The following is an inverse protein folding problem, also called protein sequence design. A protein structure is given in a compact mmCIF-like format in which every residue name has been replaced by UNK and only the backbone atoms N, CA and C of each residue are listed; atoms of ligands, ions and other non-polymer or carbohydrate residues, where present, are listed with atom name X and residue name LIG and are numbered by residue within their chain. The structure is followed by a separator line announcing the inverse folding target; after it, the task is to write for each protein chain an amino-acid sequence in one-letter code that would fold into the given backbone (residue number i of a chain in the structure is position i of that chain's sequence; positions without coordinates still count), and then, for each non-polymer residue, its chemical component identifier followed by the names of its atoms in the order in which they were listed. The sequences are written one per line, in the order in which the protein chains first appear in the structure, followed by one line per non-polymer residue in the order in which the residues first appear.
data_IF_700778773948
#
_entry.id   IF_700778773948
#
_cell.length_a   1.000
_cell.length_b   1.000
_cell.length_c   1.000
_cell.angle_alpha   90.00
_cell.angle_beta   90.00
_cell.angle_gamma   90.00
#
_symmetry.space_group_name_H-M   'P 1'
#
loop_
_entity.id
_entity.type
_entity.pdbx_description
1 polymer ?
#
# COMPACT_ATOMS: atom_id res chain seq x y z
N UNK A 1 12.91 -20.73 -0.01
CA UNK A 1 12.35 -19.60 0.89
C UNK A 1 11.27 -19.40 1.20
N UNK A 2 10.58 -19.70 2.00
CA UNK A 2 9.14 -19.86 2.07
C UNK A 2 8.51 -18.20 2.31
N UNK A 3 7.54 -18.04 1.23
CA UNK A 3 7.13 -16.37 1.00
C UNK A 3 5.89 -16.48 1.78
N UNK A 4 5.30 -15.24 2.36
CA UNK A 4 3.63 -15.21 2.91
C UNK A 4 3.24 -13.74 1.70
N UNK A 5 1.74 -13.47 2.02
CA UNK A 5 1.62 -12.75 1.27
C UNK A 5 0.15 -12.37 2.62
N UNK A 6 0.72 -11.38 3.33
CA UNK A 6 -0.36 -10.15 4.10
C UNK A 6 -1.29 -9.93 3.18
N UNK A 7 -2.34 -10.12 3.39
CA UNK A 7 -3.75 -9.63 3.40
C UNK A 7 -4.20 -8.24 4.11
N UNK A 8 -3.92 -6.63 4.20
CA UNK A 8 -4.94 -6.20 5.00
C UNK A 8 -5.97 -6.15 4.92
N UNK A 9 -6.61 -5.98 6.40
CA UNK A 9 -8.15 -6.19 6.56
C UNK A 9 -9.04 -5.22 5.79
N UNK A 10 -8.89 -4.21 5.86
CA UNK A 10 -9.45 -3.19 4.22
C UNK A 10 -9.51 -3.98 3.14
N UNK A 11 -8.26 -4.80 2.33
CA UNK A 11 -8.39 -5.13 1.42
C UNK A 11 -9.03 -6.84 1.70
N UNK A 12 -8.87 -7.43 2.63
CA UNK A 12 -9.33 -8.53 2.75
C UNK A 12 -11.13 -8.13 2.57
N UNK A 13 -11.77 -7.38 3.45
CA UNK A 13 -13.02 -6.68 4.10
C UNK A 13 -13.61 -6.51 2.86
N UNK A 14 -13.24 -5.47 2.10
CA UNK A 14 -13.86 -4.50 0.93
C UNK A 14 -12.94 -4.56 -0.45
N UNK A 15 -12.17 -4.89 -0.31
CA UNK A 15 -11.16 -4.82 -1.97
C UNK A 15 -10.75 -6.46 -2.29
N UNK A 16 -11.51 -7.54 -1.82
CA UNK A 16 -10.67 -8.72 -2.14
C UNK A 16 -9.89 -9.28 -3.34
N UNK A 17 -10.83 -8.59 -4.31
CA UNK A 17 -9.93 -8.94 -5.89
C UNK A 17 -8.36 -7.68 -6.09
N UNK A 18 -8.53 -7.24 -4.95
CA UNK A 18 -6.94 -6.58 -5.28
C UNK A 18 -5.91 -7.50 -4.39
N UNK A 19 -6.45 -8.32 -3.56
CA UNK A 19 -5.52 -9.74 -2.82
C UNK A 19 -5.51 -10.74 -4.46
N UNK A 20 -6.63 -10.97 -5.09
CA UNK A 20 -6.62 -12.01 -5.73
C UNK A 20 -5.63 -11.59 -7.25
N UNK A 21 -5.89 -9.91 -7.40
CA UNK A 21 -5.09 -9.70 -8.69
C UNK A 21 -3.51 -9.84 -7.99
N UNK A 22 -3.02 -9.40 -6.83
CA UNK A 22 -1.56 -9.42 -6.01
C UNK A 22 -0.84 -11.64 -6.28
N UNK A 23 -1.88 -11.91 -5.78
CA UNK A 23 -1.75 -13.43 -6.38
C UNK A 23 -1.11 -13.44 -7.50
N UNK A 24 -2.18 -13.45 -8.39
CA UNK A 24 -2.09 -13.54 -10.12
C UNK A 24 -0.77 -13.19 -9.99
N UNK A 25 -0.08 -11.85 -10.38
CA UNK A 25 0.88 -10.97 -10.26
C UNK A 25 1.93 -12.38 -9.38
N UNK A 26 2.28 -12.47 -8.38
CA UNK A 26 3.14 -13.33 -8.24
C UNK A 26 3.25 -14.63 -8.44
N UNK A 27 2.28 -14.83 -8.76
CA UNK A 27 1.95 -16.36 -9.48
C UNK A 27 2.72 -16.25 -10.82
N UNK A 28 2.42 -15.69 -11.59
CA UNK A 28 2.80 -15.38 -13.14
C UNK A 28 4.25 -14.77 -13.15
N UNK A 29 4.62 -13.90 -12.35
CA UNK A 29 6.19 -13.94 -11.75
C UNK A 29 6.69 -15.33 -11.13
N UNK A 30 6.35 -16.64 -11.00
CA UNK A 30 7.07 -17.36 -10.65
C UNK A 30 7.28 -17.36 -9.17
N UNK A 31 6.64 -16.60 -8.58
CA UNK A 31 6.77 -16.78 -6.75
C UNK A 31 5.45 -17.05 -6.17
N UNK A 32 6.02 -18.19 -5.11
CA UNK A 32 4.87 -18.75 -4.71
C UNK A 32 4.79 -17.76 -3.01
N UNK A 33 4.13 -18.10 -2.89
CA UNK A 33 3.34 -17.37 -1.56
C UNK A 33 2.19 -18.05 -0.57
N UNK A 34 2.06 -18.18 0.45
CA UNK A 34 1.12 -18.80 1.59
C UNK A 34 0.56 -17.28 1.77
N UNK A 35 -1.28 -17.31 1.72
CA UNK A 35 -1.51 -16.73 2.30
C UNK A 35 -2.38 -17.36 3.79
N UNK A 36 -1.28 -17.06 5.22
CA UNK A 36 -1.75 -17.37 6.16
C UNK A 36 -3.05 -17.06 6.76
N UNK A 37 -3.59 -17.81 7.60
CA UNK A 37 -4.86 -17.67 8.27
C UNK A 37 -4.48 -17.22 9.79
N UNK A 38 -5.51 -16.48 10.46
CA UNK A 38 -5.13 -16.03 11.83
C UNK A 38 -4.77 -14.71 12.01
N UNK A 39 -4.03 -13.62 10.90
CA UNK A 39 -3.75 -12.50 10.94
C UNK A 39 -4.02 -11.47 10.48
N UNK A 40 -5.56 -10.88 10.29
CA UNK A 40 -6.43 -9.80 10.00
C UNK A 40 -5.94 -8.32 9.43
N UNK A 41 -4.91 -7.91 10.99
CA UNK A 41 -5.24 -6.55 11.06
C UNK A 41 -3.43 -6.45 11.04
N UNK A 42 -2.33 -5.39 11.25
CA UNK A 42 -0.94 -5.34 11.70
C UNK A 42 -1.14 -4.24 13.01
N UNK A 43 -2.22 -4.21 13.26
CA UNK A 43 -2.61 -3.77 14.78
C UNK A 43 -2.32 -1.51 14.76
N UNK A 44 -2.00 -1.01 13.05
CA UNK A 44 -1.79 -0.02 12.73
C UNK A 44 -2.94 0.99 13.43
N UNK A 45 -4.10 0.73 12.97
CA UNK A 45 -5.44 1.70 13.94
C UNK A 45 -5.37 1.76 15.06
N UNK A 46 -5.15 0.80 16.54
CA UNK A 46 -4.68 1.25 17.79
C UNK A 46 -3.66 1.85 17.86
N UNK A 47 -2.34 1.84 17.53
CA UNK A 47 -1.35 2.25 17.50
C UNK A 47 -1.62 3.87 17.17
N UNK A 48 -2.19 4.04 16.30
CA UNK A 48 -2.50 5.83 15.29
C UNK A 48 -3.77 6.20 16.41
N UNK A 49 -4.30 5.88 17.39
CA UNK A 49 -5.43 5.96 17.43
C UNK A 49 -5.15 5.94 19.19
N UNK A 50 -3.69 6.12 19.67
CA UNK A 50 -2.86 6.39 20.91
C UNK A 50 -2.80 4.80 22.27
N UNK A 51 -3.57 4.06 21.59
CA UNK A 51 -4.00 2.58 22.20
C UNK A 51 -3.21 1.37 22.03
N UNK A 52 -1.89 1.74 21.70
CA UNK A 52 -0.54 0.69 21.54
C UNK A 52 -0.89 -0.32 22.10
N UNK A 53 -0.92 -0.50 23.50
CA UNK A 53 -0.80 -1.09 24.20
C UNK A 53 -2.03 -2.30 24.75
N UNK A 54 -3.88 -1.89 23.97
CA UNK A 54 -4.50 -2.10 23.51
C UNK A 54 -4.38 -3.13 22.15
N UNK A 55 -3.44 -2.57 21.74
CA UNK A 55 -3.23 -3.22 20.20
C UNK A 55 -2.26 -4.80 20.37
N UNK A 56 -1.82 -4.39 21.26
CA UNK A 56 -0.42 -5.54 21.74
C UNK A 56 -1.01 -6.51 21.08
N UNK A 57 -1.67 -7.64 21.57
CA UNK A 57 -2.17 -8.58 21.36
C UNK A 57 -2.20 -8.72 19.64
N UNK A 58 -2.85 -7.85 18.53
CA UNK A 58 -3.17 -7.78 17.55
C UNK A 58 -1.49 -8.18 16.56
N UNK A 59 -0.69 -7.26 17.32
CA UNK A 59 0.79 -7.61 16.46
C UNK A 59 1.54 -8.46 17.11
N UNK A 60 1.10 -9.10 18.36
CA UNK A 60 1.52 -10.19 18.47
C UNK A 60 1.42 -12.00 18.62
N UNK A 61 -0.07 -11.34 17.69
CA UNK A 61 -0.57 -12.49 16.72
C UNK A 61 0.03 -12.23 15.16
N UNK A 62 0.23 -11.04 14.91
CA UNK A 62 0.86 -11.09 13.41
C UNK A 62 2.18 -12.05 13.63
N UNK A 63 3.33 -11.46 14.42
CA UNK A 63 4.22 -11.90 14.87
C UNK A 63 4.49 -13.66 14.81
N UNK A 64 3.27 -13.69 15.67
CA UNK A 64 2.95 -15.30 15.34
C UNK A 64 3.13 -16.15 14.73
N UNK A 65 1.89 -15.28 13.64
CA UNK A 65 1.30 -16.21 12.39
C UNK A 65 2.52 -16.28 11.78
N UNK A 66 3.41 -14.81 11.44
CA UNK A 66 4.72 -14.82 10.09
C UNK A 66 5.89 -14.77 10.79
N UNK A 67 6.05 -15.63 11.53
CA UNK A 67 7.24 -16.10 11.96
C UNK A 67 8.16 -16.97 11.25
N UNK A 68 7.14 -18.18 11.18
CA UNK A 68 7.84 -19.36 10.03
C UNK A 68 8.09 -18.61 8.75
N UNK A 69 7.94 -17.65 8.42
CA UNK A 69 8.22 -17.00 6.87
C UNK A 69 9.19 -16.10 6.92
N UNK A 70 10.04 -16.16 5.38
CA UNK A 70 11.55 -15.78 5.31
C UNK A 70 11.27 -14.59 4.73
N UNK A 71 10.36 -14.38 3.91
CA UNK A 71 9.48 -13.12 3.27
C UNK A 71 8.21 -12.67 3.39
N UNK A 72 7.60 -11.66 4.16
CA UNK A 72 6.50 -11.24 4.03
C UNK A 72 6.58 -10.26 3.11
N UNK A 73 5.65 -10.64 2.40
CA UNK A 73 4.84 -9.14 1.22
C UNK A 73 3.40 -9.13 1.93
N UNK A 74 3.39 -7.70 2.03
CA UNK A 74 2.49 -7.00 2.43
C UNK A 74 1.89 -5.81 1.16
N UNK A 75 0.16 -6.00 1.15
CA UNK A 75 -0.18 -5.53 0.45
C UNK A 75 -0.91 -3.65 0.67
N UNK A 76 0.36 -3.03 1.65
CA UNK A 76 -0.13 -2.01 1.68
C UNK A 76 0.96 -1.12 2.32
N UNK A 77 1.41 -0.06 1.87
CA UNK A 77 2.67 0.64 2.31
C UNK A 77 2.48 1.17 3.92
N UNK A 78 1.00 1.19 4.40
CA UNK A 78 0.88 1.79 5.66
C UNK A 78 1.13 0.88 6.79
N UNK A 79 0.39 -0.74 6.37
CA UNK A 79 0.56 -1.78 7.31
C UNK A 79 2.55 -2.16 7.08
N UNK A 80 2.92 -2.19 6.06
CA UNK A 80 4.49 -2.35 5.95
C UNK A 80 5.08 -1.87 7.23
N UNK A 81 5.18 -0.24 7.01
CA UNK A 81 5.59 0.75 7.97
C UNK A 81 5.54 0.07 9.28
N UNK A 82 3.80 0.00 9.61
CA UNK A 82 3.69 0.01 10.84
C UNK A 82 4.26 -1.15 11.35
N UNK A 83 4.10 -2.49 10.83
CA UNK A 83 5.10 -3.88 11.16
C UNK A 83 6.46 -4.17 11.08
N UNK A 84 7.08 -2.70 10.50
CA UNK A 84 8.75 -2.69 10.33
C UNK A 84 9.29 -1.92 11.30
N UNK A 85 8.50 -0.71 11.91
CA UNK A 85 8.97 -0.06 12.26
C UNK A 85 8.61 -0.42 13.88
N UNK A 86 6.95 -0.46 14.40
CA UNK A 86 6.31 -0.87 15.71
C UNK A 86 6.23 -2.61 16.45
N UNK A 87 6.53 -3.50 15.16
CA UNK A 87 6.68 -5.26 15.99
C UNK A 87 7.45 -5.21 16.73
N UNK A 88 9.10 -4.98 17.00
CA UNK A 88 10.10 -5.11 17.85
C UNK A 88 9.57 -4.46 19.17
N UNK A 89 9.12 -3.43 19.01
CA UNK A 89 8.72 -2.14 19.99
C UNK A 89 7.91 -2.39 21.23
N UNK A 90 6.69 -2.99 20.27
CA UNK A 90 5.38 -3.58 20.62
C UNK A 90 5.89 -4.77 21.24
N UNK A 91 7.02 -5.82 20.58
CA UNK A 91 6.73 -7.34 21.45
C UNK A 91 8.02 -6.43 22.79
N UNK A 92 9.19 -5.93 23.37
CA UNK A 92 9.61 -5.32 23.85
C UNK A 92 9.14 -4.49 25.28
N UNK A 93 7.54 -4.09 24.64
CA UNK A 93 7.19 -3.47 26.01
C UNK A 93 6.31 -4.88 26.83
N UNK A 94 6.65 -5.83 26.38
CA UNK A 94 5.70 -6.83 27.02
C UNK A 94 6.71 -7.55 28.46
N UNK A 95 7.81 -7.18 27.99
CA UNK A 95 9.21 -7.62 29.36
C UNK A 95 9.49 -8.70 28.52
N UNK A 96 9.17 -9.27 27.22
CA UNK A 96 10.06 -10.27 26.79
C UNK A 96 11.23 -9.48 25.60
N UNK A 97 12.37 -9.88 25.64
CA UNK A 97 13.61 -9.45 24.54
C UNK A 97 13.41 -10.06 23.44
N UNK A 98 11.83 -10.30 23.04
CA UNK A 98 11.85 -11.03 21.52
C UNK A 98 12.25 -10.60 20.43
N UNK A 99 13.33 -11.55 19.89
CA UNK A 99 13.95 -11.59 18.73
C UNK A 99 13.17 -11.56 17.41
N UNK A 100 11.75 -12.51 17.70
CA UNK A 100 11.10 -12.37 16.87
C UNK A 100 10.04 -11.38 15.78
N UNK A 101 9.43 -10.02 16.88
CA UNK A 101 9.17 -9.12 16.22
C UNK A 101 10.08 -8.63 15.61
N UNK A 102 11.62 -8.56 15.84
CA UNK A 102 12.17 -7.49 15.17
C UNK A 102 13.19 -8.52 13.71
N UNK A 103 12.81 -9.61 14.06
CA UNK A 103 12.90 -10.66 13.00
C UNK A 103 11.67 -10.67 11.91
N UNK A 104 10.57 -10.30 11.96
CA UNK A 104 9.61 -10.41 11.57
C UNK A 104 9.46 -8.72 11.06
N UNK A 105 9.81 -7.57 11.11
CA UNK A 105 10.46 -6.48 10.88
C UNK A 105 11.01 -6.80 9.63
N UNK A 106 12.23 -7.33 9.66
CA UNK A 106 13.30 -7.26 8.64
C UNK A 106 12.93 -7.62 7.56
N UNK A 107 11.96 -8.93 7.82
CA UNK A 107 11.58 -10.01 6.43
C UNK A 107 10.33 -8.86 6.27
N UNK A 108 9.96 -8.07 6.58
CA UNK A 108 8.68 -7.60 6.21
C UNK A 108 9.11 -6.81 4.87
N UNK A 109 8.46 -6.84 3.84
CA UNK A 109 8.34 -5.65 2.81
C UNK A 109 6.83 -5.49 1.49
N UNK A 110 6.75 -4.28 1.52
CA UNK A 110 5.51 -3.99 0.75
C UNK A 110 5.75 -4.46 -0.73
N UNK A 111 5.04 -4.82 -1.80
CA UNK A 111 4.68 -5.42 -2.66
C UNK A 111 5.30 -4.90 -3.70
N UNK A 112 4.88 -3.60 -4.24
CA UNK A 112 5.92 -2.87 -5.08
C UNK A 112 7.23 -2.66 -5.01
N UNK A 113 7.66 -2.62 -3.69
CA UNK A 113 9.10 -2.51 -3.13
C UNK A 113 9.73 -4.46 -3.53
N UNK A 114 8.72 -5.28 -2.99
CA UNK A 114 9.56 -6.59 -3.24
C UNK A 114 9.33 -6.86 -5.03
N UNK A 115 8.14 -6.31 -5.58
CA UNK A 115 8.42 -6.48 -7.67
C UNK A 115 9.73 -5.41 -8.04
N UNK A 116 9.97 -4.54 -7.59
CA UNK A 116 11.08 -3.65 -7.81
C UNK A 116 12.49 -4.31 -7.24
N UNK A 117 12.55 -4.52 -6.30
CA UNK A 117 13.85 -4.22 -5.90
C UNK A 117 14.92 -5.84 -6.05
N UNK A 118 13.34 -6.98 -5.73
CA UNK A 118 13.82 -8.65 -5.61
C UNK A 118 13.10 -9.10 -6.74
N UNK A 119 12.30 -8.90 -7.39
CA UNK A 119 11.64 -9.60 -8.81
C UNK A 119 12.84 -8.87 -10.18
N UNK A 120 12.60 -7.53 -10.16
CA UNK A 120 12.71 -6.43 -11.17
C UNK A 120 12.12 -6.40 -12.19
N UNK A 121 12.16 -4.74 -12.50
CA UNK A 121 10.79 -4.45 -13.54
C UNK A 121 10.80 -4.96 -14.59
N UNK A 122 12.04 -5.35 -15.23
CA UNK A 122 12.17 -6.44 -16.18
C UNK A 122 11.24 -7.49 -16.33
N UNK A 123 11.35 -7.98 -15.68
CA UNK A 123 10.46 -9.35 -15.00
C UNK A 123 9.12 -9.11 -15.29
N UNK A 124 8.52 -7.95 -14.72
CA UNK A 124 7.39 -7.43 -14.13
C UNK A 124 6.70 -6.76 -15.10
N UNK A 125 7.73 -6.14 -17.15
CA UNK A 125 7.27 -6.09 -17.84
C UNK A 125 6.80 -7.38 -18.87
N UNK A 126 7.47 -8.42 -18.67
CA UNK A 126 7.05 -9.46 -19.02
C UNK A 126 5.27 -10.46 -18.67
N UNK A 127 4.76 -9.74 -17.73
CA UNK A 127 3.19 -9.70 -17.38
C UNK A 127 2.04 -9.37 -18.46
N UNK A 128 2.48 -8.41 -19.37
CA UNK A 128 2.36 -7.96 -20.90
C UNK A 128 0.99 -7.09 -20.01
N UNK A 129 0.94 -6.51 -19.20
CA UNK A 129 -0.55 -5.73 -18.78
C UNK A 129 -0.96 -4.90 -19.96
N UNK A 130 -1.78 -4.17 -19.89
CA UNK A 130 -2.58 -2.85 -20.59
C UNK A 130 -3.84 -2.61 -20.07
N UNK A 131 -3.35 -1.21 -20.18
CA UNK A 131 -4.86 -1.00 -19.48
C UNK A 131 -4.96 0.87 -20.03
N UNK A 132 -5.22 1.13 -20.75
CA UNK A 132 -5.45 2.78 -21.66
C UNK A 132 -6.29 3.64 -20.57
N UNK A 133 -5.02 4.52 -19.82
CA UNK A 133 -5.87 5.36 -19.48
C UNK A 133 -4.75 6.51 -19.19
N UNK A 134 -4.94 7.91 -19.01
CA UNK A 134 -4.43 8.53 -17.85
C UNK A 134 -4.44 8.58 -16.42
N UNK A 135 -3.31 7.80 -15.96
CA UNK A 135 -3.35 7.30 -14.15
C UNK A 135 -2.73 8.95 -13.58
N UNK A 136 -3.08 9.21 -12.27
CA UNK A 136 -2.58 9.84 -11.25
C UNK A 136 -1.86 9.00 -10.60
N UNK A 137 -0.67 8.51 -9.83
CA UNK A 137 -0.29 7.71 -8.88
C UNK A 137 -0.41 8.38 -7.48
N UNK A 138 -1.17 7.94 -6.43
CA UNK A 138 -0.76 7.87 -5.04
C UNK A 138 -0.10 7.14 -4.43
N UNK A 139 1.41 7.37 -3.91
CA UNK A 139 1.81 6.80 -2.93
C UNK A 139 1.46 6.42 -1.61
N UNK A 140 0.95 7.10 -1.00
CA UNK A 140 0.54 7.56 0.01
C UNK A 140 2.15 7.74 1.11
N UNK A 141 1.68 8.78 1.90
CA UNK A 141 2.86 9.36 2.75
C UNK A 141 3.75 7.93 3.79
N UNK A 142 3.30 7.30 3.81
CA UNK A 142 3.59 5.73 4.55
C UNK A 142 4.63 5.06 3.58
N UNK A 143 4.14 4.78 2.39
CA UNK A 143 5.29 4.42 1.31
C UNK A 143 5.83 5.13 1.06
N UNK A 144 6.10 6.55 0.55
CA UNK A 144 6.96 7.62 0.07
C UNK A 144 7.76 7.28 1.22
N UNK A 145 7.72 8.43 2.87
CA UNK A 145 8.49 8.61 3.53
C UNK A 145 8.48 7.65 4.08
N UNK A 146 8.25 6.47 4.60
CA UNK A 146 8.41 5.44 6.06
C UNK A 146 9.06 4.00 5.00
N UNK A 147 8.95 3.74 3.56
CA UNK A 147 9.42 2.89 2.96
C UNK A 147 10.33 3.29 1.64
N UNK A 148 10.40 4.57 1.42
CA UNK A 148 11.04 4.78 0.07
C UNK A 148 11.01 4.16 -1.14
N UNK A 149 9.13 4.49 -1.04
CA UNK A 149 8.68 4.45 -2.76
C UNK A 149 9.13 4.95 -4.02
N UNK A 150 9.46 6.29 -3.12
CA UNK A 150 9.67 6.74 -4.22
C UNK A 150 10.49 8.64 -3.72
N UNK A 151 10.90 9.35 -4.23
CA UNK A 151 11.51 10.29 -3.88
C UNK A 151 10.73 11.21 -3.52
N UNK A 152 10.83 12.06 -1.90
CA UNK A 152 10.04 12.61 -1.56
C UNK A 152 10.24 14.08 -1.98
N UNK A 153 9.34 15.38 -1.88
CA UNK A 153 10.00 16.80 -2.62
C UNK A 153 11.19 17.27 -1.61
N UNK A 154 10.93 17.00 -0.57
CA UNK A 154 11.50 17.50 0.50
C UNK A 154 13.19 17.64 0.39
N UNK A 155 13.71 16.02 0.07
CA UNK A 155 15.15 15.39 -0.36
C UNK A 155 15.36 15.75 -1.79
N UNK A 156 16.58 16.34 -1.69
CA UNK A 156 17.16 17.05 -2.60
C UNK A 156 18.47 15.82 -3.23
N UNK A 157 17.92 14.54 -3.57
CA UNK A 157 18.40 13.45 -4.17
C UNK A 157 18.27 13.02 -5.67
N UNK A 158 18.53 12.78 -6.41
CA UNK A 158 18.07 11.93 -8.07
C UNK A 158 16.91 11.51 -7.91
N UNK A 159 16.06 11.89 -8.65
CA UNK A 159 14.45 11.08 -8.67
C UNK A 159 14.53 9.63 -8.98
N UNK A 160 14.03 9.28 -8.04
CA UNK A 160 13.31 7.85 -8.18
C UNK A 160 11.97 7.85 -7.75
N UNK A 161 11.52 6.87 -8.38
CA UNK A 161 10.15 6.50 -7.85
C UNK A 161 9.96 5.28 -8.81
N UNK A 162 9.92 3.83 -7.67
CA UNK A 162 9.30 2.50 -7.62
C UNK A 162 7.96 2.04 -8.09
N UNK A 163 7.22 3.04 -8.07
CA UNK A 163 5.90 2.51 -8.39
C UNK A 163 5.28 2.78 -9.80
N UNK A 164 6.00 4.03 -10.22
CA UNK A 164 6.27 4.59 -11.44
C UNK A 164 6.92 4.08 -12.43
N UNK A 165 7.88 3.27 -12.05
CA UNK A 165 8.82 2.26 -12.87
C UNK A 165 7.95 1.36 -12.85
N UNK A 166 7.44 0.31 -12.45
CA UNK A 166 6.78 -0.64 -12.53
C UNK A 166 5.53 -0.04 -13.29
N UNK A 167 4.84 0.93 -12.88
CA UNK A 167 3.18 1.11 -14.09
C UNK A 167 3.72 1.43 -15.21
N UNK A 168 5.06 2.10 -15.69
CA UNK A 168 5.31 1.71 -17.00
C UNK A 168 5.63 0.85 -17.80
N UNK A 169 5.72 -0.26 -17.44
CA UNK A 169 5.34 -1.45 -18.04
C UNK A 169 3.82 -2.04 -18.45
N UNK A 170 2.81 -1.09 -17.81
CA UNK A 170 1.83 -1.56 -18.30
C UNK A 170 1.29 -0.36 -20.25
N UNK A 171 1.24 -1.18 -20.80
CA UNK A 171 0.62 -0.54 -22.49
C UNK A 171 -0.47 0.16 -22.04
N UNK A 172 -0.40 1.23 -22.72
CA UNK A 172 -1.34 2.63 -23.00
C UNK A 172 -1.51 3.33 -21.05
N UNK A 173 -0.62 3.19 -20.56
CA UNK A 173 -0.64 3.48 -19.41
C UNK A 173 -0.05 5.07 -19.32
N UNK A 174 -0.55 6.14 -19.26
CA UNK A 174 0.29 7.31 -19.36
C UNK A 174 -0.34 8.05 -18.11
N UNK A 175 1.58 8.03 -17.08
CA UNK A 175 1.31 8.53 -15.96
C UNK A 175 1.31 10.08 -16.15
N UNK A 176 0.55 10.96 -15.40
CA UNK A 176 0.25 12.59 -15.31
C UNK A 176 1.36 12.98 -13.80
N UNK A 177 1.67 13.92 -14.24
CA UNK A 177 2.52 14.26 -13.26
C UNK A 177 1.78 15.41 -12.63
N UNK A 178 1.66 15.22 -11.18
CA UNK A 178 1.18 16.00 -10.17
C UNK A 178 1.79 17.44 -9.65
N UNK A 179 1.28 18.40 -9.13
CA UNK A 179 1.91 19.98 -8.62
C UNK A 179 1.81 19.31 -7.28
N UNK A 180 1.16 18.64 -6.62
CA UNK A 180 1.65 18.03 -5.33
C UNK A 180 1.76 16.86 -4.90
N UNK A 181 2.21 16.01 -5.70
CA UNK A 181 3.31 14.66 -5.58
C UNK A 181 2.89 14.13 -4.21
N UNK A 182 3.89 14.56 -3.45
CA UNK A 182 3.52 14.32 -1.71
C UNK A 182 2.62 14.82 -1.08
N UNK A 183 1.26 14.92 -1.37
CA UNK A 183 0.32 15.21 -0.49
C UNK A 183 -0.27 14.16 0.35
N UNK A 184 -0.90 14.04 0.93
CA UNK A 184 -1.35 13.08 1.57
C UNK A 184 -3.29 12.90 1.99
N UNK A 185 -3.73 11.47 1.19
CA UNK A 185 -4.87 11.58 1.26
C UNK A 185 -6.16 12.26 2.34
N UNK A 186 -5.52 12.50 3.48
CA UNK A 186 -6.23 13.06 4.51
C UNK A 186 -6.38 11.38 5.34
N UNK A 187 -6.98 10.47 5.23
CA UNK A 187 -7.29 9.78 5.66
C UNK A 187 -6.81 9.35 6.89
N UNK A 188 -5.93 9.07 7.48
CA UNK A 188 -4.97 8.42 8.72
C UNK A 188 -5.74 8.07 9.58
N UNK A 189 -6.49 7.05 9.12
CA UNK A 189 -7.54 5.51 10.13
C UNK A 189 -8.40 6.81 10.85
N UNK A 190 -8.43 6.70 12.16
CA UNK A 190 -9.21 6.95 12.72
C UNK A 190 -9.24 8.68 13.21
N UNK A 191 -8.17 9.63 12.45
CA UNK A 191 -8.19 10.51 11.86
C UNK A 191 -9.42 10.97 11.49
N UNK A 192 -9.88 10.29 10.50
CA UNK A 192 -10.79 10.93 9.36
C UNK A 192 -12.11 10.85 10.14
N UNK A 193 -12.34 10.36 11.38
CA UNK A 193 -13.33 10.15 12.83
C UNK A 193 -13.24 11.02 12.84
N UNK A 194 -11.82 11.53 13.52
CA UNK A 194 -11.97 12.37 14.78
C UNK A 194 -11.69 14.30 14.38
N UNK A 195 -11.23 14.00 12.94
CA UNK A 195 -11.11 15.39 12.56
C UNK A 195 -11.73 15.25 10.93
N UNK A 196 -12.79 15.50 11.30
CA UNK A 196 -13.63 14.92 9.55
C UNK A 196 -13.38 15.88 8.56
N UNK A 197 -13.80 17.04 9.25
CA UNK A 197 -13.62 18.42 8.73
C UNK A 197 -12.33 18.38 7.52
N UNK A 198 -11.65 18.39 8.76
CA UNK A 198 -9.64 18.70 8.04
C UNK A 198 -9.48 17.56 7.15
N UNK A 199 -9.77 16.03 7.01
CA UNK A 199 -9.61 14.61 6.33
C UNK A 199 -10.47 14.94 5.77
N UNK A 200 -11.54 15.84 5.20
CA UNK A 200 -12.54 15.76 3.81
C UNK A 200 -11.47 16.78 3.06
N UNK A 201 -10.82 18.49 3.59
CA UNK A 201 -10.67 18.94 3.10
C UNK A 201 -9.42 18.58 2.20
N UNK A 202 -8.34 17.82 3.39
CA UNK A 202 -6.96 17.27 2.64
C UNK A 202 -7.45 16.48 1.58
N UNK A 203 -8.26 15.59 1.66
CA UNK A 203 -8.68 14.25 0.59
C UNK A 203 -9.08 14.95 -0.70
N UNK A 204 -9.80 16.28 -0.52
CA UNK A 204 -10.49 16.99 -1.43
C UNK A 204 -9.79 17.79 -2.54
N UNK A 205 -8.25 18.42 -1.85
CA UNK A 205 -7.32 19.07 -2.20
C UNK A 205 -6.99 18.21 -3.06
N UNK A 206 -6.08 16.70 -2.49
CA UNK A 206 -5.84 16.08 -3.83
C UNK A 206 -6.52 15.33 -4.41
N UNK A 207 -7.46 15.40 -4.46
CA UNK A 207 -8.50 15.17 -5.71
C UNK A 207 -8.69 16.25 -6.83
N UNK A 208 -8.78 17.58 -6.31
CA UNK A 208 -8.32 18.70 -7.15
C UNK A 208 -6.96 18.75 -8.06
N UNK A 209 -6.37 18.30 -7.39
CA UNK A 209 -4.73 18.27 -7.78
C UNK A 209 -4.50 17.46 -8.85
N UNK A 210 -5.29 16.10 -8.31
CA UNK A 210 -5.58 14.63 -9.14
C UNK A 210 -6.27 15.33 -10.91
N UNK A 211 -7.48 15.99 -10.49
CA UNK A 211 -8.37 16.17 -11.88
C UNK A 211 -8.00 17.26 -12.52
N UNK A 212 -7.11 18.55 -12.02
CA UNK A 212 -6.59 19.56 -12.51
C UNK A 212 -5.53 18.87 -13.57
N UNK A 213 -4.98 17.87 -13.70
CA UNK A 213 -3.75 17.24 -14.54
C UNK A 213 -4.34 16.40 -15.30
N UNK A 214 -5.79 16.10 -15.33
CA UNK A 214 -6.43 15.25 -16.09
C UNK A 214 -6.55 13.77 -16.22
N UNK A 215 -6.26 13.35 -15.02
CA UNK A 215 -6.09 11.96 -14.83
C UNK A 215 -7.55 11.63 -15.15
N UNK A 216 -7.15 10.23 -15.28
CA UNK A 216 -8.84 9.46 -15.51
C UNK A 216 -8.78 8.43 -14.50
N UNK A 217 -7.99 8.15 -14.25
CA UNK A 217 -7.75 7.32 -13.30
C UNK A 217 -6.56 7.26 -11.77
N UNK A 218 -6.72 6.98 -10.60
CA UNK A 218 -5.75 6.82 -9.40
C UNK A 218 -5.55 5.66 -9.12
N UNK A 219 -4.04 5.53 -9.22
CA UNK A 219 -3.59 4.41 -9.11
C UNK A 219 -2.50 4.54 -7.73
N UNK A 220 -2.84 3.40 -6.88
CA UNK A 220 -2.01 3.61 -5.06
C UNK A 220 -1.68 2.45 -4.79
N UNK A 221 -0.83 1.97 -3.86
CA UNK A 221 -0.06 1.17 -2.68
C UNK A 221 -0.93 0.72 -1.83
N UNK A 222 -1.93 1.68 -1.61
CA UNK A 222 -2.24 1.66 -0.54
C UNK A 222 -4.22 1.45 -0.25
N UNK A 223 -4.83 0.44 -0.32
CA UNK A 223 -6.36 0.48 -0.30
C UNK A 223 -7.22 1.29 0.60
N UNK A 224 -6.61 1.79 1.67
CA UNK A 224 -6.88 2.55 3.04
C UNK A 224 -7.07 4.36 1.90
N UNK A 225 -5.89 4.56 1.42
CA UNK A 225 -6.21 5.80 0.85
C UNK A 225 -7.24 5.86 -0.20
N UNK A 226 -7.27 5.22 -1.08
CA UNK A 226 -8.01 4.79 -2.29
C UNK A 226 -9.47 4.77 -1.70
N UNK A 227 -10.17 3.97 -0.63
CA UNK A 227 -11.21 4.06 0.03
C UNK A 227 -11.94 5.51 -0.10
N UNK A 228 -10.72 5.97 0.74
CA UNK A 228 -11.01 7.82 1.31
C UNK A 228 -11.40 8.63 0.54
N UNK A 229 -10.25 8.53 -1.06
CA UNK A 229 -10.24 9.24 -1.97
C UNK A 229 -11.56 8.99 -2.96
N UNK A 230 -11.96 7.51 -2.97
CA UNK A 230 -13.15 7.15 -3.92
C UNK A 230 -14.64 7.89 -2.87
N UNK A 231 -14.57 7.33 -1.69
CA UNK A 231 -16.01 7.89 -0.73
C UNK A 231 -16.10 9.34 -1.87
N UNK A 232 -14.93 10.40 -1.07
CA UNK A 232 -15.11 11.40 -1.63
C UNK A 232 -15.71 11.99 -2.81
N UNK A 233 -14.92 11.27 -4.32
CA UNK A 233 -15.11 11.09 -5.48
C UNK A 233 -16.08 10.72 -6.19
N UNK A 234 -16.87 10.22 -5.08
CA UNK A 234 -18.45 9.60 -5.77
C UNK A 234 -19.14 10.56 -4.94
N UNK A 235 -19.09 11.37 -3.57
CA UNK A 235 -20.09 12.12 -3.22
C UNK A 235 -19.48 13.86 -3.84
N UNK A 236 -19.21 13.91 -4.73
CA UNK A 236 -18.41 14.77 -5.66
C UNK A 236 -19.25 14.88 -7.21
N UNK A 237 -19.35 13.33 -7.47
CA UNK A 237 -19.34 13.11 -8.16
C UNK A 237 -18.54 13.01 -9.94
N UNK A 238 -17.39 12.97 -9.22
CA UNK A 238 -16.16 13.14 -10.24
C UNK A 238 -15.83 11.92 -11.42
N UNK A 239 -16.54 10.75 -11.31
CA UNK A 239 -16.71 9.80 -11.97
C UNK A 239 -14.80 9.08 -11.97
N UNK A 240 -14.44 9.25 -11.09
CA UNK A 240 -12.60 8.74 -11.02
C UNK A 240 -12.50 7.24 -10.50
N UNK A 241 -12.53 6.62 -11.31
CA UNK A 241 -11.72 5.20 -10.65
C UNK A 241 -11.09 5.22 -9.84
N UNK A 242 -10.48 4.46 -8.81
CA UNK A 242 -9.29 4.23 -8.00
C UNK A 242 -9.52 2.45 -8.06
N UNK A 243 -7.55 2.17 -8.66
CA UNK A 243 -6.97 1.08 -8.05
C UNK A 243 -5.70 0.63 -7.39
N UNK A 244 -5.47 -0.42 -7.49
CA UNK A 244 -4.47 -0.88 -6.68
C UNK A 244 -3.58 -1.22 -7.75
N UNK A 245 -2.36 -1.05 -7.75
CA UNK A 245 -1.21 -1.17 -8.28
C UNK A 245 -1.14 -2.55 -9.14
N UNK A 246 -1.60 -3.78 -7.95
CA UNK A 246 -2.04 -4.60 -8.37
C UNK A 246 -2.62 -5.17 -9.44
N UNK A 247 -3.90 -4.78 -9.19
CA UNK A 247 -5.04 -4.81 -10.56
C UNK A 247 -4.37 -4.23 -11.51
N UNK A 248 -3.65 -3.35 -12.02
CA UNK A 248 -2.89 -2.95 -13.04
C UNK A 248 -2.31 -3.98 -13.75
N UNK A 249 -1.30 -4.02 -12.73
CA UNK A 249 -0.05 -5.16 -13.08
C UNK A 249 -0.23 -6.79 -13.93
N UNK A 250 -1.42 -7.25 -13.04
CA UNK A 250 -2.51 -8.31 -13.12
C UNK A 250 -3.52 -8.52 -14.78
N UNK A 251 -3.81 -7.23 -15.09
CA UNK A 251 -4.79 -6.88 -16.07
C UNK A 251 -6.11 -6.98 -15.93
N UNK A 252 -5.79 -6.80 -14.81
CA UNK A 252 -7.81 -6.73 -13.85
C UNK A 252 -8.81 -6.21 -13.31
N UNK A 253 -7.48 -4.67 -13.85
CA UNK A 253 -8.39 -3.67 -13.69
C UNK A 253 -9.73 -2.95 -14.94
N UNK A 254 -10.83 -3.05 -14.61
CA UNK A 254 -11.73 -2.63 -15.56
C UNK A 254 -12.28 -0.94 -15.46
N UNK A 255 -12.13 -0.74 -16.16
CA UNK A 255 -12.60 1.32 -16.04
C UNK A 255 -14.03 1.35 -16.40
N UNK A 256 -15.29 1.42 -14.61
CA UNK A 256 -16.51 0.88 -14.48
C UNK A 256 -16.85 2.57 -15.68
#
# INVERSE_FOLDING_TARGET
MKSALFVPCYVDQFYPQVAIAALTVLERLGVQVDVPEGAACCGQPSANAGFGRDGHATIERFVNVYAPYERIIVLSGSCAVHVRLHAGEVMAHGGRTDTAGARVAERTTEFCSFLHDEVGVRHVAELGAAFDARAAVHIGCHGLRGLGLAKPSEIQERPFDKVRALLAAVRGLALVELSRPDECCGFGGTFAVGEPAVSVKMGRDRLRDITSHGAQVVVSTDMSCLMHLDGLARRERLGLPMFHVAELLAGTARAR
#
